data_IF_924255754042
#
_entry.id   IF_924255754042
#
_cell.length_a   1.000
_cell.length_b   1.000
_cell.length_c   1.000
_cell.angle_alpha   90.00
_cell.angle_beta   90.00
_cell.angle_gamma   90.00
#
_symmetry.space_group_name_H-M   'P 1'
#
loop_
_entity.id
_entity.type
_entity.pdbx_description
1 polymer ?
#
# COMPACT_ATOMS: atom_id res chain seq x y z
N UNK A 1 -2.99 9.21 -115.69
CA UNK A 1 -1.68 8.48 -115.37
C UNK A 1 -0.54 9.33 -114.81
N UNK A 2 0.30 8.58 -114.25
CA UNK A 2 1.69 9.34 -113.61
C UNK A 2 2.02 10.75 -113.84
N UNK A 3 1.91 10.99 -112.81
CA UNK A 3 3.73 12.28 -112.86
C UNK A 3 4.51 13.18 -113.72
N UNK A 4 4.70 14.52 -113.73
CA UNK A 4 5.82 15.06 -114.01
C UNK A 4 6.26 16.70 -113.52
N UNK A 5 6.69 16.95 -112.41
CA UNK A 5 8.31 17.44 -112.43
C UNK A 5 8.41 18.56 -113.15
N UNK A 6 8.49 19.44 -112.04
CA UNK A 6 9.62 20.17 -111.96
C UNK A 6 10.35 21.11 -113.39
N UNK A 7 10.11 22.52 -113.61
CA UNK A 7 11.59 23.35 -114.36
C UNK A 7 10.95 24.68 -113.71
N UNK A 8 12.10 25.24 -112.93
CA UNK A 8 13.80 25.79 -112.04
C UNK A 8 14.14 27.25 -113.39
N UNK A 9 14.28 27.81 -112.49
CA UNK A 9 15.69 28.46 -113.21
C UNK A 9 15.50 30.25 -113.45
N UNK A 10 16.13 31.14 -112.91
CA UNK A 10 16.38 32.04 -113.20
C UNK A 10 16.31 33.46 -112.76
N UNK A 11 16.76 34.40 -112.14
CA UNK A 11 16.78 35.78 -111.84
C UNK A 11 18.03 36.22 -112.86
N UNK A 12 17.96 37.21 -113.65
CA UNK A 12 18.54 39.14 -112.81
C UNK A 12 18.13 40.38 -113.55
N UNK A 13 18.90 40.83 -112.10
CA UNK A 13 19.03 42.97 -112.41
C UNK A 13 18.71 43.51 -111.86
N UNK A 14 18.77 45.00 -111.24
CA UNK A 14 18.99 45.41 -109.90
C UNK A 14 18.67 46.95 -111.17
N UNK A 15 17.72 48.13 -110.88
CA UNK A 15 18.13 49.39 -111.01
C UNK A 15 16.93 49.53 -109.80
N UNK A 16 16.91 50.37 -108.45
CA UNK A 16 17.05 51.79 -108.41
C UNK A 16 15.95 52.67 -108.39
N UNK A 17 15.34 53.52 -107.37
CA UNK A 17 14.89 54.10 -106.55
C UNK A 17 13.67 54.78 -107.44
N UNK A 18 12.36 54.56 -105.97
CA UNK A 18 12.36 56.24 -105.71
C UNK A 18 11.33 56.58 -104.27
N UNK A 19 11.17 55.56 -103.53
CA UNK A 19 10.80 57.11 -102.13
C UNK A 19 9.14 56.83 -101.90
N UNK A 20 8.82 56.33 -100.85
CA UNK A 20 7.83 56.68 -100.47
C UNK A 20 7.56 56.62 -98.81
N UNK A 21 7.60 57.45 -98.18
CA UNK A 21 7.53 57.41 -97.13
C UNK A 21 6.35 56.90 -96.08
N UNK A 22 6.66 55.87 -95.60
CA UNK A 22 5.74 55.30 -94.33
C UNK A 22 6.63 55.63 -92.98
N UNK A 23 5.97 57.10 -92.75
CA UNK A 23 6.86 57.47 -90.88
C UNK A 23 6.03 56.01 -90.10
N UNK A 24 6.80 55.25 -89.68
CA UNK A 24 6.49 54.32 -88.97
C UNK A 24 6.68 54.67 -87.26
N UNK A 25 5.92 54.96 -86.90
CA UNK A 25 5.88 55.77 -85.19
C UNK A 25 6.47 54.57 -84.73
N UNK A 26 7.83 54.07 -83.84
CA UNK A 26 8.37 53.52 -82.93
C UNK A 26 7.94 53.96 -81.47
N UNK A 27 6.80 53.60 -80.93
CA UNK A 27 7.09 54.01 -79.63
C UNK A 27 7.90 53.25 -78.93
N UNK A 28 9.15 53.85 -78.20
CA UNK A 28 10.25 53.67 -76.98
C UNK A 28 9.56 53.19 -75.92
N UNK A 29 8.89 52.25 -75.84
CA UNK A 29 8.50 51.76 -74.54
C UNK A 29 9.66 51.82 -73.08
N UNK A 30 10.03 53.24 -72.95
CA UNK A 30 11.18 53.17 -71.63
C UNK A 30 10.77 52.10 -70.56
N UNK A 31 11.87 50.95 -70.43
CA UNK A 31 11.42 50.56 -69.50
C UNK A 31 12.20 51.52 -68.06
N UNK A 32 11.25 52.13 -67.56
CA UNK A 32 11.21 53.07 -66.28
C UNK A 32 11.91 51.67 -65.43
N UNK A 33 13.31 52.33 -65.26
CA UNK A 33 14.30 51.31 -64.45
C UNK A 33 13.48 51.81 -62.75
N UNK A 34 12.19 51.00 -62.58
CA UNK A 34 11.86 50.96 -60.92
C UNK A 34 12.92 51.32 -59.62
N UNK A 35 13.09 52.45 -59.18
CA UNK A 35 13.70 53.06 -58.27
C UNK A 35 13.08 52.87 -57.16
N UNK A 36 12.66 51.72 -56.83
CA UNK A 36 11.73 51.44 -55.81
C UNK A 36 12.84 50.55 -54.82
N UNK A 37 13.83 49.82 -55.23
CA UNK A 37 14.51 49.42 -54.85
C UNK A 37 14.95 49.12 -53.25
N UNK A 38 15.31 50.54 -52.97
CA UNK A 38 15.38 51.19 -51.20
C UNK A 38 14.61 50.96 -50.83
N UNK A 39 12.76 51.15 -51.34
CA UNK A 39 11.76 50.90 -50.21
C UNK A 39 11.45 49.46 -50.17
N UNK A 40 11.69 49.10 -51.60
CA UNK A 40 11.38 47.19 -51.37
C UNK A 40 12.44 46.30 -50.26
N UNK A 41 13.75 47.15 -49.81
CA UNK A 41 14.46 46.71 -48.92
C UNK A 41 14.34 47.26 -47.61
N UNK A 42 13.43 48.04 -47.76
CA UNK A 42 13.24 49.00 -46.52
C UNK A 42 11.70 47.99 -45.82
N UNK A 43 11.29 47.68 -46.53
CA UNK A 43 9.40 46.69 -46.02
C UNK A 43 10.53 45.39 -46.02
N UNK A 44 10.96 44.93 -46.62
CA UNK A 44 11.75 43.74 -45.95
C UNK A 44 12.53 43.33 -44.35
N UNK A 45 13.23 44.47 -44.45
CA UNK A 45 13.77 44.82 -42.94
C UNK A 45 12.73 44.70 -42.00
N UNK A 46 11.69 45.56 -42.00
CA UNK A 46 10.68 45.83 -41.14
C UNK A 46 9.68 44.53 -40.92
N UNK A 47 9.91 43.64 -41.99
CA UNK A 47 8.71 42.52 -42.43
C UNK A 47 9.16 41.56 -41.34
N UNK A 48 10.79 41.42 -41.51
CA UNK A 48 11.96 40.53 -40.66
C UNK A 48 12.17 40.69 -39.27
N UNK A 49 11.99 42.27 -39.13
CA UNK A 49 11.85 43.05 -37.55
C UNK A 49 10.49 42.55 -36.80
N UNK A 50 9.35 42.49 -37.29
CA UNK A 50 8.06 42.13 -36.63
C UNK A 50 8.02 40.73 -36.64
N UNK A 51 8.79 39.91 -37.63
CA UNK A 51 8.77 38.54 -37.48
C UNK A 51 9.62 37.73 -36.01
N UNK A 52 10.87 38.53 -36.09
CA UNK A 52 11.74 38.48 -35.05
C UNK A 52 11.15 38.92 -33.86
N UNK A 53 10.34 39.90 -33.88
CA UNK A 53 9.35 40.35 -32.26
C UNK A 53 8.70 39.44 -31.78
N UNK A 54 7.83 38.88 -33.06
CA UNK A 54 6.99 37.84 -32.38
C UNK A 54 7.24 36.13 -32.15
N UNK A 55 8.82 35.77 -32.21
CA UNK A 55 9.17 34.89 -32.09
C UNK A 55 9.68 34.85 -30.92
N UNK A 56 10.52 36.19 -30.62
CA UNK A 56 11.02 36.58 -28.98
C UNK A 56 9.99 36.82 -28.11
N UNK A 57 8.69 37.56 -28.19
CA UNK A 57 7.71 37.48 -27.67
C UNK A 57 6.99 35.98 -26.92
N UNK A 58 7.01 35.41 -28.37
CA UNK A 58 6.43 33.81 -28.44
C UNK A 58 7.28 32.78 -27.09
N UNK A 59 8.55 33.49 -26.82
CA UNK A 59 9.61 32.36 -26.21
C UNK A 59 9.71 33.13 -24.54
N UNK A 60 9.46 34.35 -24.65
CA UNK A 60 9.84 34.85 -23.40
C UNK A 60 8.90 34.37 -22.37
N UNK A 61 7.51 33.96 -22.61
CA UNK A 61 6.60 34.12 -21.54
C UNK A 61 6.30 32.63 -20.60
N UNK A 62 6.78 31.54 -21.65
CA UNK A 62 7.47 29.79 -21.63
C UNK A 62 8.31 29.65 -20.84
N UNK A 63 9.43 30.40 -21.00
CA UNK A 63 10.65 31.05 -20.48
C UNK A 63 10.71 31.27 -18.50
N UNK A 64 9.95 32.21 -18.60
CA UNK A 64 9.66 32.52 -17.08
C UNK A 64 8.93 31.82 -16.51
N UNK A 65 8.03 31.29 -17.32
CA UNK A 65 6.96 30.17 -16.80
C UNK A 65 7.84 29.08 -16.05
N UNK A 66 8.87 28.22 -17.20
CA UNK A 66 9.44 27.39 -17.07
C UNK A 66 10.23 28.05 -14.93
N UNK A 67 11.39 29.29 -15.51
CA UNK A 67 11.79 29.01 -14.15
C UNK A 67 11.12 29.15 -13.56
N UNK A 68 10.23 29.50 -13.01
CA UNK A 68 8.92 29.95 -11.68
C UNK A 68 8.60 28.29 -11.22
N UNK A 69 8.41 27.80 -12.27
CA UNK A 69 8.15 25.42 -11.82
C UNK A 69 9.46 24.82 -11.46
N UNK A 70 10.33 25.65 -11.65
CA UNK A 70 11.65 25.05 -11.62
C UNK A 70 12.41 25.70 -9.85
N UNK A 71 11.93 26.46 -9.68
CA UNK A 71 12.13 27.46 -8.31
C UNK A 71 10.98 26.82 -7.44
N UNK A 72 9.77 26.75 -7.36
CA UNK A 72 8.75 25.80 -7.15
C UNK A 72 9.14 24.05 -6.62
N UNK A 73 9.59 23.62 -7.85
CA UNK A 73 10.05 22.55 -7.76
C UNK A 73 11.10 22.39 -6.54
N UNK A 74 12.13 23.40 -6.64
CA UNK A 74 13.40 23.15 -6.07
C UNK A 74 12.97 23.56 -4.40
N UNK A 75 11.75 24.64 -4.36
CA UNK A 75 11.84 24.90 -2.70
C UNK A 75 10.79 23.31 -2.30
N UNK A 76 10.05 22.74 -2.80
CA UNK A 76 9.11 21.63 -2.70
C UNK A 76 10.01 20.80 -2.43
N UNK A 77 11.30 20.18 -2.78
CA UNK A 77 12.40 19.47 -3.08
C UNK A 77 13.24 19.67 -1.18
N UNK A 78 13.33 20.59 -1.09
CA UNK A 78 13.90 21.13 0.12
C UNK A 78 13.21 20.65 1.49
N UNK A 79 12.05 21.50 1.02
CA UNK A 79 11.02 21.02 2.39
C UNK A 79 10.56 19.47 2.61
N UNK A 80 10.78 18.81 1.50
CA UNK A 80 10.31 17.35 1.62
C UNK A 80 11.86 16.70 2.39
N UNK A 81 13.16 17.18 1.54
CA UNK A 81 14.52 16.60 2.43
C UNK A 81 14.81 17.21 4.08
N UNK A 82 13.45 18.28 4.42
CA UNK A 82 13.55 19.23 5.61
C UNK A 82 12.85 18.30 6.27
N UNK A 83 11.56 18.00 5.85
CA UNK A 83 10.39 16.82 6.82
C UNK A 83 10.97 15.75 7.08
N UNK A 84 11.64 15.36 6.39
CA UNK A 84 12.51 13.78 6.36
C UNK A 84 13.62 13.38 7.42
N UNK A 85 14.50 14.54 7.41
CA UNK A 85 14.91 14.97 8.63
C UNK A 85 14.76 14.74 10.04
N UNK A 86 13.50 15.87 10.30
CA UNK A 86 12.97 15.62 11.27
C UNK A 86 12.11 13.98 11.53
N UNK A 87 11.97 13.69 11.05
CA UNK A 87 11.23 12.20 10.70
C UNK A 87 12.05 11.14 11.19
N UNK A 88 13.36 11.57 10.53
CA UNK A 88 14.55 10.15 10.69
C UNK A 88 15.40 10.62 12.02
N UNK A 89 15.47 11.74 12.35
CA UNK A 89 16.22 11.93 13.89
C UNK A 89 14.60 11.90 14.96
N UNK A 90 13.63 11.86 14.93
CA UNK A 90 12.65 11.66 15.80
C UNK A 90 12.45 9.77 15.59
N UNK A 91 12.50 9.40 14.57
CA UNK A 91 12.65 7.93 14.46
C UNK A 91 13.78 6.84 15.25
N UNK A 92 15.40 7.65 14.82
CA UNK A 92 16.11 7.22 15.27
C UNK A 92 16.08 7.16 16.80
N UNK A 93 15.54 8.50 17.44
CA UNK A 93 15.55 8.48 19.14
C UNK A 93 14.89 7.57 19.88
N UNK A 94 13.94 7.56 19.13
CA UNK A 94 12.95 6.92 19.27
C UNK A 94 13.20 5.33 19.58
N UNK A 95 13.54 4.50 18.48
CA UNK A 95 14.31 3.08 18.22
C UNK A 95 15.48 2.92 19.00
N UNK A 96 16.10 3.81 19.62
CA UNK A 96 17.35 3.79 20.16
C UNK A 96 16.97 4.15 21.82
N UNK A 97 15.77 4.62 22.44
CA UNK A 97 15.42 5.07 23.70
C UNK A 97 16.16 6.47 24.14
N UNK A 98 16.91 7.16 23.18
CA UNK A 98 17.04 8.57 23.51
C UNK A 98 15.85 9.51 23.98
N UNK A 99 15.84 10.30 25.14
CA UNK A 99 15.13 11.33 25.35
C UNK A 99 14.26 12.60 24.15
N UNK A 100 13.12 12.20 24.12
CA UNK A 100 12.84 13.26 23.03
C UNK A 100 11.43 13.73 23.09
N UNK A 101 11.16 14.84 23.01
CA UNK A 101 9.84 15.52 23.30
C UNK A 101 8.98 15.22 22.64
N UNK A 102 7.39 15.80 22.78
CA UNK A 102 6.44 15.39 22.04
C UNK A 102 6.36 16.29 20.49
N UNK A 103 6.95 17.31 20.93
CA UNK A 103 6.98 18.00 19.74
C UNK A 103 8.84 18.65 19.75
N UNK A 104 9.28 18.37 18.28
CA UNK A 104 10.58 19.14 18.26
C UNK A 104 11.00 19.83 17.12
N UNK A 105 11.67 20.56 16.87
CA UNK A 105 12.02 21.54 15.61
C UNK A 105 13.80 21.78 15.15
N UNK A 106 14.18 21.20 14.27
CA UNK A 106 15.04 21.36 13.74
C UNK A 106 15.00 22.45 12.24
N UNK A 107 16.46 23.24 12.59
CA UNK A 107 16.41 24.43 11.55
C UNK A 107 17.74 24.07 10.83
N UNK A 108 17.82 23.91 9.49
CA UNK A 108 18.47 23.97 8.24
C UNK A 108 18.32 24.73 7.58
N UNK A 109 19.66 25.38 6.81
CA UNK A 109 19.69 26.26 6.00
C UNK A 109 18.92 27.85 6.24
N UNK A 110 18.24 28.33 7.67
CA UNK A 110 17.87 29.17 8.29
C UNK A 110 16.27 28.70 7.80
N UNK A 111 15.96 27.43 7.73
CA UNK A 111 14.39 26.91 7.30
C UNK A 111 14.05 25.57 8.17
N UNK A 112 12.99 26.01 8.67
CA UNK A 112 12.32 24.87 10.02
C UNK A 112 11.90 23.78 9.43
N UNK A 113 11.92 22.51 10.31
CA UNK A 113 10.72 21.62 10.68
C UNK A 113 10.55 21.34 12.12
N UNK A 114 8.84 21.50 11.69
CA UNK A 114 8.75 20.82 13.51
C UNK A 114 8.10 19.22 13.35
N UNK A 115 8.69 18.42 14.08
CA UNK A 115 8.11 16.86 14.25
C UNK A 115 7.16 17.28 15.40
N UNK A 116 5.95 16.41 15.16
CA UNK A 116 5.08 16.09 16.61
C UNK A 116 5.27 14.66 17.01
N UNK A 117 5.28 14.08 17.93
CA UNK A 117 4.96 12.94 18.19
C UNK A 117 3.77 11.95 19.13
N UNK A 118 2.86 11.81 18.39
CA UNK A 118 1.46 11.41 19.06
C UNK A 118 1.54 9.88 19.30
N UNK A 119 0.56 9.85 20.33
CA UNK A 119 0.59 8.30 21.19
C UNK A 119 -0.54 7.79 20.76
N UNK A 120 -1.16 6.71 19.63
CA UNK A 120 -2.02 6.24 19.32
C UNK A 120 -2.85 5.32 20.20
N UNK A 121 -4.47 4.99 19.86
CA UNK A 121 -4.93 4.55 21.02
C UNK A 121 -4.91 3.09 21.09
N UNK A 122 -4.01 2.46 20.38
CA UNK A 122 -3.49 1.21 20.22
C UNK A 122 -1.98 1.06 20.95
N UNK A 123 -1.75 2.34 21.22
CA UNK A 123 -0.16 2.48 22.02
C UNK A 123 1.14 2.34 20.70
N UNK A 124 0.60 2.72 19.34
CA UNK A 124 1.53 3.09 18.58
C UNK A 124 2.07 4.43 18.92
N UNK A 125 3.43 5.02 18.19
CA UNK A 125 3.79 6.12 18.07
C UNK A 125 3.85 6.79 17.02
N UNK A 126 2.96 7.48 16.20
CA UNK A 126 2.84 8.68 15.41
C UNK A 126 3.81 9.95 14.72
N UNK A 127 4.87 9.61 14.39
CA UNK A 127 5.97 10.65 14.17
C UNK A 127 5.14 11.71 12.80
N UNK A 128 5.18 12.85 12.90
CA UNK A 128 4.39 14.17 12.06
C UNK A 128 5.50 14.84 12.03
N UNK A 129 6.43 14.96 10.49
CA UNK A 129 7.16 15.76 10.19
C UNK A 129 7.01 16.87 9.59
N UNK A 130 6.56 17.98 9.75
CA UNK A 130 6.33 19.30 8.98
C UNK A 130 7.81 20.28 8.05
N UNK A 131 7.86 20.15 6.97
CA UNK A 131 9.21 21.07 6.97
C UNK A 131 8.53 21.69 5.92
N UNK A 132 9.50 23.31 6.21
CA UNK A 132 8.64 24.61 5.80
C UNK A 132 10.31 25.55 5.05
N UNK A 133 9.78 25.70 3.57
CA UNK A 133 10.90 26.06 3.58
C UNK A 133 9.91 27.37 2.83
N UNK A 134 10.16 28.84 2.97
CA UNK A 134 9.68 30.20 3.08
C UNK A 134 7.90 29.82 3.24
N UNK A 135 6.85 29.21 2.35
CA UNK A 135 5.94 28.87 2.28
C UNK A 135 5.38 27.52 1.26
N UNK A 136 6.54 26.83 1.05
CA UNK A 136 6.20 25.24 0.50
C UNK A 136 6.33 24.99 1.04
N UNK A 137 5.54 23.92 1.87
CA UNK A 137 5.13 22.86 2.99
C UNK A 137 5.22 21.56 2.52
N UNK A 138 6.15 20.46 3.40
CA UNK A 138 6.03 19.39 3.09
C UNK A 138 5.74 18.68 4.40
N UNK A 139 5.02 17.45 4.53
CA UNK A 139 4.36 16.92 5.79
C UNK A 139 4.69 15.39 5.34
N UNK A 140 6.02 14.62 6.39
CA UNK A 140 5.61 13.09 6.01
C UNK A 140 5.24 12.48 7.79
N UNK A 141 4.75 11.64 7.43
CA UNK A 141 4.53 10.64 8.34
C UNK A 141 5.12 9.02 9.01
N UNK A 142 5.10 8.99 10.10
CA UNK A 142 5.69 7.73 10.39
C UNK A 142 4.67 6.69 11.22
N UNK A 143 4.02 5.73 11.25
CA UNK A 143 3.43 5.03 12.08
C UNK A 143 4.24 4.06 12.79
N UNK A 144 4.53 4.40 14.32
CA UNK A 144 5.77 2.83 14.61
C UNK A 144 4.79 1.89 15.63
N UNK A 145 4.69 0.78 15.38
CA UNK A 145 4.33 -0.10 16.11
C UNK A 145 5.03 -0.98 17.02
N UNK A 146 5.16 -0.86 18.31
CA UNK A 146 6.04 -1.62 18.57
C UNK A 146 5.94 -2.85 19.53
N UNK A 147 5.62 -3.94 19.08
CA UNK A 147 5.30 -5.18 19.73
C UNK A 147 6.01 -5.63 20.78
N UNK A 148 5.96 -6.07 21.67
CA UNK A 148 7.00 -6.78 22.99
C UNK A 148 7.40 -8.47 22.29
N UNK A 149 8.04 -8.08 21.96
CA UNK A 149 8.79 -9.81 21.27
C UNK A 149 9.04 -10.41 22.82
N UNK A 150 7.85 -11.43 22.79
CA UNK A 150 8.50 -12.47 23.86
C UNK A 150 9.23 -13.39 23.30
N UNK A 151 10.45 -13.32 23.88
CA UNK A 151 11.55 -14.20 23.93
C UNK A 151 10.98 -15.76 24.74
N UNK A 152 10.71 -16.48 24.78
CA UNK A 152 10.55 -18.16 25.44
C UNK A 152 11.70 -18.29 25.66
N UNK A 153 12.63 -18.32 26.42
CA UNK A 153 13.96 -19.04 27.08
C UNK A 153 13.67 -19.82 27.49
N UNK A 154 13.04 -21.36 27.45
CA UNK A 154 13.21 -22.94 28.24
C UNK A 154 14.10 -23.35 27.24
N UNK A 155 14.33 -24.15 28.59
CA UNK A 155 15.33 -25.17 28.20
C UNK A 155 15.08 -25.95 27.80
N UNK A 156 13.48 -26.68 28.25
CA UNK A 156 12.77 -27.84 27.73
C UNK A 156 11.46 -26.57 27.47
N UNK A 157 10.55 -27.36 26.35
CA UNK A 157 9.53 -27.08 25.81
C UNK A 157 8.70 -28.20 25.43
N UNK A 158 7.97 -28.74 25.87
CA UNK A 158 7.14 -29.87 25.57
C UNK A 158 5.65 -30.29 25.48
N UNK A 159 4.72 -30.55 24.68
CA UNK A 159 3.47 -30.67 24.57
C UNK A 159 2.52 -31.40 25.59
N UNK A 160 1.47 -31.68 24.82
CA UNK A 160 0.16 -31.97 25.65
C UNK A 160 0.54 -33.74 26.55
N UNK A 161 1.65 -34.19 26.09
CA UNK A 161 2.35 -35.85 27.02
C UNK A 161 2.90 -35.08 27.89
N UNK A 162 3.56 -33.70 28.11
CA UNK A 162 3.56 -33.35 29.63
C UNK A 162 5.23 -33.78 29.65
N UNK A 163 6.27 -33.68 30.41
CA UNK A 163 7.47 -33.65 31.47
C UNK A 163 7.31 -34.66 32.31
N UNK A 164 7.76 -35.74 32.05
CA UNK A 164 8.31 -36.70 33.66
C UNK A 164 10.10 -36.82 33.41
N UNK A 165 10.39 -36.28 34.88
CA UNK A 165 11.55 -36.61 35.43
C UNK A 165 11.89 -37.83 36.38
N UNK A 166 12.48 -39.02 35.66
CA UNK A 166 13.34 -39.98 36.32
C UNK A 166 14.34 -39.94 36.53
N UNK A 167 14.57 -40.79 37.05
CA UNK A 167 16.37 -41.17 37.87
C UNK A 167 17.19 -40.38 38.10
N UNK A 168 16.61 -39.52 38.99
CA UNK A 168 17.63 -37.99 39.33
C UNK A 168 17.71 -36.81 38.31
N UNK A 169 17.01 -37.14 37.53
CA UNK A 169 17.09 -35.87 36.10
C UNK A 169 16.87 -34.30 36.78
N UNK A 170 17.65 -33.77 36.17
CA UNK A 170 17.73 -32.26 36.38
C UNK A 170 17.92 -31.37 34.94
N UNK A 171 16.94 -30.70 35.14
CA UNK A 171 16.52 -29.42 33.97
C UNK A 171 17.42 -27.80 34.85
N UNK A 172 18.43 -27.96 33.60
CA UNK A 172 19.35 -26.21 33.94
C UNK A 172 18.16 -25.22 33.13
N UNK A 173 17.23 -24.37 33.70
CA UNK A 173 16.40 -23.82 32.92
C UNK A 173 15.22 -23.83 33.37
N UNK A 174 14.33 -23.02 32.51
CA UNK A 174 12.56 -22.84 32.65
C UNK A 174 11.72 -24.04 31.53
N UNK A 175 10.62 -24.89 32.19
CA UNK A 175 10.43 -25.66 31.56
C UNK A 175 8.94 -25.26 31.36
N UNK A 176 8.48 -25.37 29.93
CA UNK A 176 7.03 -25.30 29.59
C UNK A 176 6.85 -26.57 29.03
N UNK A 177 5.31 -27.02 29.64
CA UNK A 177 4.89 -28.24 29.39
C UNK A 177 3.09 -27.82 29.45
N UNK A 178 2.20 -28.38 27.96
CA UNK A 178 1.51 -28.15 27.94
C UNK A 178 0.36 -29.40 28.08
N UNK A 179 1.05 -30.32 29.47
CA UNK A 179 0.83 -31.30 29.71
C UNK A 179 1.40 -31.33 31.73
N UNK A 180 1.25 -32.39 32.30
CA UNK A 180 1.69 -32.51 33.51
C UNK A 180 3.09 -32.48 33.57
N UNK A 181 3.52 -32.04 34.45
CA UNK A 181 4.95 -32.12 34.75
C UNK A 181 5.32 -33.02 36.55
N UNK A 182 6.01 -34.24 35.95
CA UNK A 182 6.16 -35.18 36.87
C UNK A 182 8.01 -35.66 36.97
N UNK A 183 7.76 -35.33 38.27
CA UNK A 183 9.47 -35.89 38.73
C UNK A 183 9.53 -36.69 40.03
N UNK A 184 10.36 -37.59 40.16
CA UNK A 184 10.70 -38.44 41.44
C UNK A 184 11.17 -37.65 42.41
N UNK A 185 11.90 -38.08 43.11
CA UNK A 185 12.01 -37.12 44.75
C UNK A 185 13.81 -36.74 44.82
N UNK A 186 14.58 -36.92 43.63
CA UNK A 186 15.66 -37.13 43.22
C UNK A 186 15.70 -35.68 41.92
N UNK A 187 14.59 -35.79 41.75
CA UNK A 187 14.22 -34.35 40.00
C UNK A 187 14.27 -33.01 40.39
N UNK A 188 15.25 -32.15 39.77
CA UNK A 188 14.62 -30.58 40.19
C UNK A 188 15.24 -30.08 38.53
N UNK A 189 14.46 -28.77 39.19
CA UNK A 189 14.07 -27.94 37.57
C UNK A 189 14.91 -26.51 38.50
N UNK A 190 15.91 -25.99 37.94
CA UNK A 190 16.39 -25.07 38.21
C UNK A 190 16.20 -23.04 38.18
N UNK A 191 15.26 -23.42 36.93
CA UNK A 191 14.14 -22.31 36.89
C UNK A 191 12.64 -22.53 36.65
N UNK A 192 11.59 -21.74 35.95
CA UNK A 192 10.31 -22.10 36.21
C UNK A 192 9.87 -22.86 35.45
N UNK A 193 8.99 -23.74 36.67
CA UNK A 193 8.13 -24.94 35.82
C UNK A 193 6.72 -24.49 35.62
N UNK A 194 6.03 -24.20 34.16
CA UNK A 194 5.20 -23.77 33.51
C UNK A 194 4.35 -25.15 33.29
N UNK A 195 3.25 -25.99 34.16
CA UNK A 195 2.54 -27.04 33.66
C UNK A 195 0.73 -26.13 32.86
N UNK A 196 1.04 -26.24 31.86
CA UNK A 196 -0.66 -26.00 30.88
C UNK A 196 -1.36 -27.06 31.25
N UNK A 197 -2.57 -26.96 31.47
CA UNK A 197 -3.34 -28.24 31.11
C UNK A 197 -3.63 -28.93 29.90
N UNK A 198 -3.65 -30.12 29.87
CA UNK A 198 -3.47 -30.42 28.73
C UNK A 198 -5.10 -31.19 28.36
N UNK A 199 -5.14 -30.80 26.82
CA UNK A 199 -6.04 -31.60 26.51
C UNK A 199 -6.39 -33.41 26.47
N UNK A 200 -7.72 -34.01 26.80
CA UNK A 200 -7.48 -35.59 26.92
C UNK A 200 -6.71 -35.91 25.38
N UNK A 201 -5.75 -36.83 25.02
CA UNK A 201 -5.35 -37.29 23.46
C UNK A 201 -6.46 -38.01 22.70
N UNK A 202 -7.57 -38.21 23.21
CA UNK A 202 -8.25 -38.59 23.23
C UNK A 202 -9.70 -37.65 23.77
N UNK A 203 -10.65 -37.49 23.06
CA UNK A 203 -11.77 -36.57 23.30
C UNK A 203 -13.01 -37.85 23.57
N UNK A 204 -13.40 -37.08 25.05
CA UNK A 204 -14.25 -37.80 25.55
C UNK A 204 -15.71 -38.30 25.48
N UNK A 205 -16.39 -37.42 24.23
CA UNK A 205 -17.40 -37.64 23.90
C UNK A 205 -17.04 -36.82 22.12
N UNK A 206 -17.54 -37.87 21.11
CA UNK A 206 -17.73 -37.17 19.64
C UNK A 206 -18.59 -37.19 19.51
N UNK A 207 -19.91 -35.74 18.27
CA UNK A 207 -20.57 -36.24 17.43
C UNK A 207 -20.55 -36.18 16.15
N UNK A 208 -20.35 -37.51 15.54
CA UNK A 208 -19.81 -37.02 14.31
C UNK A 208 -18.19 -37.64 14.08
N UNK A 209 -18.02 -37.81 12.69
CA UNK A 209 -16.73 -38.01 12.35
C UNK A 209 -16.48 -37.30 10.53
N UNK A 210 -15.90 -36.21 10.08
CA UNK A 210 -15.37 -35.68 8.46
C UNK A 210 -16.83 -34.81 8.68
N UNK A 211 -16.47 -34.31 7.21
CA UNK A 211 -17.50 -33.52 6.87
C UNK A 211 -19.30 -33.67 7.09
N UNK A 212 -19.94 -32.69 7.62
CA UNK A 212 -21.30 -33.09 8.19
C UNK A 212 -21.86 -33.27 6.78
N UNK A 213 -23.02 -34.40 6.76
CA UNK A 213 -23.71 -34.68 5.58
C UNK A 213 -24.75 -33.97 5.86
N UNK A 214 -25.20 -33.02 6.86
CA UNK A 214 -26.19 -31.85 6.62
C UNK A 214 -25.82 -30.95 7.48
N UNK A 215 -25.84 -29.56 6.79
CA UNK A 215 -25.43 -28.67 7.82
C UNK A 215 -26.55 -27.59 8.57
N UNK A 216 -25.69 -27.19 9.54
CA UNK A 216 -26.73 -26.11 10.13
C UNK A 216 -26.32 -24.93 10.29
N UNK A 217 -26.90 -23.85 9.59
CA UNK A 217 -26.44 -22.72 9.71
C UNK A 217 -27.05 -21.18 10.83
N UNK A 218 -26.44 -20.71 11.22
CA UNK A 218 -26.21 -20.18 12.38
C UNK A 218 -25.74 -18.53 12.19
N UNK A 219 -26.23 -18.13 12.74
CA UNK A 219 -25.26 -16.24 13.07
C UNK A 219 -25.80 -15.93 11.68
N UNK A 220 -26.55 -16.07 11.09
CA UNK A 220 -27.11 -14.87 9.91
C UNK A 220 -27.80 -13.62 9.95
N UNK A 221 -27.76 -12.71 9.06
CA UNK A 221 -29.08 -11.46 9.50
C UNK A 221 -30.28 -11.78 9.74
N UNK A 222 -30.96 -12.75 8.85
CA UNK A 222 -32.46 -12.51 9.31
C UNK A 222 -33.30 -13.81 9.93
N UNK A 223 -32.28 -14.49 10.24
CA UNK A 223 -32.95 -16.24 11.39
C UNK A 223 -31.98 -16.19 12.31
N UNK A 224 -31.11 -15.51 12.84
CA UNK A 224 -30.53 -16.24 13.87
C UNK A 224 -30.95 -17.21 14.71
N UNK A 225 -30.68 -18.66 14.53
CA UNK A 225 -31.14 -19.59 15.76
C UNK A 225 -30.12 -20.11 16.26
N UNK A 226 -29.97 -20.26 17.48
CA UNK A 226 -28.99 -20.78 18.47
C UNK A 226 -28.92 -22.09 17.95
N UNK A 227 -27.65 -22.79 17.86
CA UNK A 227 -27.58 -24.36 17.88
C UNK A 227 -27.09 -24.71 19.25
N UNK A 228 -27.65 -25.71 19.34
CA UNK A 228 -27.30 -26.39 20.90
C UNK A 228 -27.03 -28.10 20.72
N UNK A 229 -25.76 -28.68 21.79
CA UNK A 229 -25.75 -29.91 21.07
C UNK A 229 -25.64 -30.52 22.50
N UNK A 230 -26.58 -31.17 23.26
CA UNK A 230 -26.59 -32.37 24.20
C UNK A 230 -24.81 -33.35 24.22
N UNK A 231 -24.48 -33.06 25.27
CA UNK A 231 -23.24 -34.18 25.54
C UNK A 231 -23.27 -34.36 26.97
N UNK A 232 -22.62 -36.21 27.32
CA UNK A 232 -22.32 -36.31 29.10
C UNK A 232 -21.17 -36.74 28.82
N UNK A 233 -20.76 -36.26 29.87
CA UNK A 233 -19.06 -36.66 29.91
C UNK A 233 -19.31 -37.94 30.82
N UNK A 234 -17.83 -38.89 30.71
CA UNK A 234 -18.16 -40.34 31.31
C UNK A 234 -17.45 -40.20 32.68
N UNK A 235 -16.79 -39.26 33.07
CA UNK A 235 -15.95 -38.67 34.44
C UNK A 235 -16.13 -37.75 34.61
N UNK A 236 -16.57 -37.58 36.15
CA UNK A 236 -16.73 -36.03 36.36
C UNK A 236 -15.24 -35.60 36.59
N UNK A 237 -14.69 -34.72 35.69
CA UNK A 237 -13.51 -34.20 35.88
C UNK A 237 -13.56 -32.54 34.90
N UNK A 238 -12.48 -31.60 35.22
CA UNK A 238 -12.61 -30.27 34.61
C UNK A 238 -12.18 -30.48 32.90
N UNK A 239 -13.11 -30.12 32.00
CA UNK A 239 -13.70 -29.58 30.68
C UNK A 239 -12.27 -29.12 30.13
N UNK A 240 -11.18 -29.44 29.61
CA UNK A 240 -10.28 -28.97 29.30
C UNK A 240 -10.44 -28.56 27.87
N UNK A 241 -10.88 -29.07 26.87
CA UNK A 241 -11.37 -28.82 25.20
C UNK A 241 -12.80 -28.45 24.50
N UNK A 242 -13.25 -27.91 23.70
CA UNK A 242 -13.78 -28.19 23.38
C UNK A 242 -13.94 -27.70 21.44
N UNK A 243 -13.95 -28.61 20.69
CA UNK A 243 -13.97 -27.93 19.33
C UNK A 243 -14.89 -28.31 18.86
N UNK A 244 -15.42 -27.02 17.74
CA UNK A 244 -16.02 -27.21 16.47
C UNK A 244 -15.40 -27.79 15.38
N UNK A 245 -16.62 -28.08 14.34
CA UNK A 245 -16.16 -28.87 12.79
C UNK A 245 -16.88 -27.85 11.66
N UNK A 246 -16.22 -26.47 11.82
CA UNK A 246 -17.07 -25.17 11.17
C UNK A 246 -16.33 -24.94 9.93
N UNK A 247 -17.31 -23.65 8.88
CA UNK A 247 -16.29 -22.65 8.20
C UNK A 247 -17.67 -21.54 8.63
N UNK A 248 -17.01 -20.69 7.73
CA UNK A 248 -17.72 -19.46 7.51
C UNK A 248 -18.32 -18.97 6.40
N UNK A 249 -19.51 -18.39 5.91
CA UNK A 249 -19.59 -17.79 4.96
C UNK A 249 -19.69 -16.22 4.72
N UNK A 250 -18.86 -15.54 4.03
CA UNK A 250 -19.10 -13.93 4.25
C UNK A 250 -18.44 -13.60 5.27
N UNK A 251 -18.70 -12.59 5.79
CA UNK A 251 -17.93 -11.87 6.93
C UNK A 251 -18.92 -11.78 8.17
N UNK A 252 -18.99 -12.80 8.93
CA UNK A 252 -19.41 -12.80 10.46
C UNK A 252 -19.30 -12.29 11.27
N UNK A 253 -19.63 -11.80 12.49
CA UNK A 253 -19.33 -11.39 14.03
C UNK A 253 -18.59 -12.72 14.75
N UNK A 254 -18.39 -12.08 15.74
CA UNK A 254 -17.69 -13.28 16.72
C UNK A 254 -19.21 -13.43 17.92
N UNK A 255 -19.12 -15.32 17.61
CA UNK A 255 -20.46 -15.21 18.45
C UNK A 255 -19.64 -15.75 19.93
N UNK A 256 -21.09 -15.91 20.54
CA UNK A 256 -20.48 -16.53 22.03
C UNK A 256 -20.86 -18.27 22.19
N UNK A 257 -20.13 -18.87 22.71
CA UNK A 257 -19.97 -20.41 23.17
C UNK A 257 -20.27 -20.26 24.18
N UNK A 258 -21.77 -21.44 25.27
CA UNK A 258 -21.89 -21.46 26.22
C UNK A 258 -21.87 -23.04 26.57
N UNK A 259 -21.68 -23.63 27.75
CA UNK A 259 -22.22 -24.61 28.48
C UNK A 259 -23.01 -24.50 29.23
N UNK A 260 -24.32 -24.95 29.16
CA UNK A 260 -25.42 -24.85 30.17
C UNK A 260 -25.55 -26.07 31.21
N UNK A 261 -26.67 -26.43 31.65
CA UNK A 261 -27.25 -27.45 32.58
C UNK A 261 -28.40 -27.65 31.08
N UNK A 262 -28.10 -29.77 31.33
CA UNK A 262 -29.55 -29.88 30.99
C UNK A 262 -30.97 -29.44 31.59
N UNK A 263 -31.67 -29.20 30.91
CA UNK A 263 -33.29 -28.89 31.38
C UNK A 263 -34.56 -30.15 30.31
N UNK A 264 -34.67 -30.81 31.14
CA UNK A 264 -35.41 -32.20 30.48
C UNK A 264 -34.96 -32.08 29.10
N UNK A 265 -34.01 -32.36 28.44
CA UNK A 265 -33.49 -32.35 27.01
C UNK A 265 -33.40 -31.03 26.43
N UNK A 266 -33.21 -30.30 26.68
CA UNK A 266 -32.69 -28.94 26.13
C UNK A 266 -31.71 -27.63 27.06
N UNK A 267 -31.62 -26.74 26.57
CA UNK A 267 -30.71 -25.96 27.31
C UNK A 267 -31.44 -25.17 28.46
N UNK A 268 -30.65 -25.36 29.43
CA UNK A 268 -31.03 -24.76 30.80
C UNK A 268 -30.40 -23.25 30.73
N UNK A 269 -31.04 -22.71 32.06
CA UNK A 269 -30.11 -21.31 32.13
C UNK A 269 -29.01 -21.00 33.01
N UNK A 270 -28.66 -22.27 33.51
CA UNK A 270 -27.62 -22.33 34.06
C UNK A 270 -26.20 -22.04 33.61
N UNK A 271 -25.12 -21.35 33.43
CA UNK A 271 -23.77 -21.31 32.33
C UNK A 271 -23.06 -21.69 33.59
N UNK A 272 -21.85 -23.28 32.77
CA UNK A 272 -21.00 -23.56 33.39
C UNK A 272 -19.78 -23.12 33.29
N UNK A 273 -19.97 -22.81 31.79
CA UNK A 273 -18.39 -22.03 30.97
C UNK A 273 -18.94 -20.85 29.73
N UNK A 274 -18.35 -19.89 29.56
CA UNK A 274 -18.37 -19.02 28.08
C UNK A 274 -17.26 -18.91 27.82
N UNK A 275 -17.27 -18.58 26.19
CA UNK A 275 -16.34 -18.33 25.02
C UNK A 275 -16.41 -17.69 23.89
N UNK A 276 -15.69 -17.10 23.45
CA UNK A 276 -16.03 -16.58 22.08
C UNK A 276 -15.39 -17.53 21.03
N UNK A 277 -15.79 -17.43 19.80
CA UNK A 277 -15.74 -18.45 18.79
C UNK A 277 -15.66 -17.13 17.89
N UNK A 278 -14.17 -16.51 17.75
CA UNK A 278 -13.84 -15.72 16.90
C UNK A 278 -14.09 -15.97 15.47
N UNK A 279 -14.57 -15.13 15.02
CA UNK A 279 -14.69 -15.29 13.34
C UNK A 279 -13.79 -15.19 12.75
N UNK A 280 -12.48 -14.64 12.75
CA UNK A 280 -11.31 -14.74 12.76
C UNK A 280 -10.33 -15.54 12.04
N UNK A 281 -10.93 -16.78 13.27
CA UNK A 281 -10.07 -17.84 13.52
C UNK A 281 -10.95 -19.28 12.78
N UNK A 282 -11.78 -19.03 12.19
CA UNK A 282 -12.59 -19.82 11.29
C UNK A 282 -12.72 -19.51 9.72
N UNK A 283 -12.48 -20.36 9.25
CA UNK A 283 -12.00 -20.28 7.31
C UNK A 283 -13.08 -20.35 6.83
N UNK A 284 -12.93 -19.93 5.33
CA UNK A 284 -14.41 -20.55 4.28
C UNK A 284 -14.17 -22.10 3.91
N UNK A 285 -13.08 -23.07 4.71
CA UNK A 285 -13.24 -24.23 4.84
C UNK A 285 -13.81 -24.60 5.60
N UNK A 286 -14.25 -26.16 6.02
CA UNK A 286 -14.38 -26.64 7.38
C UNK A 286 -12.89 -26.97 7.70
N UNK A 287 -13.10 -26.77 8.99
CA UNK A 287 -11.67 -27.28 10.23
C UNK A 287 -12.15 -27.28 11.59
N UNK A 288 -11.45 -27.60 12.30
CA UNK A 288 -11.80 -28.06 13.49
C UNK A 288 -11.07 -26.70 14.27
N UNK A 289 -11.74 -25.90 15.13
CA UNK A 289 -12.01 -24.79 15.24
C UNK A 289 -12.30 -24.74 17.29
N UNK A 290 -10.98 -24.61 17.81
CA UNK A 290 -10.98 -24.93 19.23
C UNK A 290 -11.37 -23.68 19.86
N UNK A 291 -11.97 -23.78 21.17
CA UNK A 291 -13.06 -22.96 21.39
C UNK A 291 -12.34 -22.74 23.18
N UNK A 292 -11.24 -21.69 23.31
CA UNK A 292 -11.04 -21.28 24.44
C UNK A 292 -12.33 -21.34 25.64
N UNK A 293 -12.88 -21.09 26.73
CA UNK A 293 -13.25 -20.74 27.82
C UNK A 293 -13.00 -19.85 28.58
N UNK A 294 -13.60 -18.87 29.86
CA UNK A 294 -12.81 -18.15 30.74
C UNK A 294 -12.92 -18.92 31.94
N UNK A 295 -13.63 -20.36 32.01
CA UNK A 295 -13.44 -21.39 33.08
C UNK A 295 -13.49 -22.37 32.26
N UNK A 296 -12.71 -23.73 33.36
CA UNK A 296 -13.17 -24.96 32.84
C UNK A 296 -13.90 -25.46 34.01
N UNK A 297 -15.02 -25.88 33.35
CA UNK A 297 -16.37 -26.60 34.18
C UNK A 297 -16.16 -28.10 34.58
N UNK A 298 -17.13 -27.95 35.72
CA UNK A 298 -16.63 -29.19 36.46
C UNK A 298 -17.81 -29.95 36.29
#
# INVERSE_FOLDING_TARGET
>A
MKQKEIKKKINPVRSFLMWKNNMKIILKTSNGINKQSGAAMLISVIFFLFISLAIISGLVSPSIREFKNANINLNSKKSFFLAESGSEDAFYRLITNKTIGTSETITLDSNFTTTTITTLENGDKQIMSLGDVSTYQRQLGITLSASTGVSFNYGVQVGQGGLSLTGGSSINGNVYANGPITGDSSSYITGTAISANSPALTADQTNGIGIPAYNVAFGNTNSTQDIAQGFKVSVLSPLNKVQFYIKKTSTPSNTTVKIVNDSGGKPGTTVYASGTLSASTVTTSYGWIDITFSSNPL
#
